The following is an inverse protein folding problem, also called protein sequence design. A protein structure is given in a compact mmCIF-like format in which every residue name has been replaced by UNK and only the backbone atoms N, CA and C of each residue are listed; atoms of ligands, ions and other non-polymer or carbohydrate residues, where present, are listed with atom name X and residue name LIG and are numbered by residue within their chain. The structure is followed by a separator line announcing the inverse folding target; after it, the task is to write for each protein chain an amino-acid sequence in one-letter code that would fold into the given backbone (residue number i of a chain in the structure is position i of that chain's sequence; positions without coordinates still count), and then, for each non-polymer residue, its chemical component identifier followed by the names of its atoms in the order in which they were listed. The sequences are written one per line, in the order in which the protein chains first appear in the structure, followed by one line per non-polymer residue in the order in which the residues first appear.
data_IF_956825730298
#
_entry.id   IF_956825730298
#
_cell.length_a   1.000
_cell.length_b   1.000
_cell.length_c   1.000
_cell.angle_alpha   90.00
_cell.angle_beta   90.00
_cell.angle_gamma   90.00
#
_symmetry.space_group_name_H-M   'P 1'
#
loop_
_entity.id
_entity.type
_entity.pdbx_description
1 polymer ?
#
# COMPACT_ATOMS: atom_id res chain seq x y z
N UNK A 1 17.18 132.32 -1.68
CA UNK A 1 15.88 132.30 -1.13
C UNK A 1 14.92 132.09 -2.09
N UNK A 2 13.47 131.98 -1.55
CA UNK A 2 12.08 131.56 -1.65
C UNK A 2 11.63 131.80 -2.91
N UNK A 3 10.99 130.85 -4.03
CA UNK A 3 9.71 130.81 -3.92
C UNK A 3 8.98 131.76 -5.05
N UNK A 4 8.82 130.86 -6.36
CA UNK A 4 7.35 131.00 -6.88
C UNK A 4 6.77 130.83 -8.07
N UNK A 5 5.47 130.17 -7.95
CA UNK A 5 4.92 128.91 -8.31
C UNK A 5 4.37 129.76 -9.97
N UNK A 6 4.38 128.61 -10.92
CA UNK A 6 2.97 128.53 -11.77
C UNK A 6 2.32 127.19 -12.93
N UNK A 7 1.26 127.24 -12.73
CA UNK A 7 0.43 126.23 -13.12
C UNK A 7 0.78 125.68 -14.33
N UNK A 8 0.47 124.13 -15.29
CA UNK A 8 0.45 123.99 -15.64
C UNK A 8 -0.41 122.97 -16.47
N UNK A 9 -1.24 122.65 -17.54
CA UNK A 9 -2.25 121.87 -17.97
C UNK A 9 -2.10 121.62 -19.21
N UNK A 10 -1.66 120.25 -19.43
CA UNK A 10 -1.21 119.74 -21.02
C UNK A 10 -1.95 118.46 -21.86
N UNK A 11 -2.98 118.17 -22.47
CA UNK A 11 -3.68 117.69 -23.07
C UNK A 11 -2.47 116.11 -23.47
N UNK A 12 -3.27 115.13 -23.51
CA UNK A 12 -2.59 113.95 -24.10
C UNK A 12 -3.40 112.77 -24.98
N UNK A 13 -2.71 112.13 -25.52
CA UNK A 13 -2.97 111.32 -26.59
C UNK A 13 -2.59 110.17 -26.68
N UNK A 14 -3.83 108.74 -27.03
CA UNK A 14 -3.48 107.60 -27.21
C UNK A 14 -2.97 106.07 -26.73
N UNK A 15 -3.57 105.49 -27.42
CA UNK A 15 -3.00 103.87 -28.06
C UNK A 15 -3.82 102.77 -26.43
N UNK A 16 -3.57 101.53 -26.94
CA UNK A 16 -4.29 100.78 -27.28
C UNK A 16 -4.48 99.57 -26.01
N UNK A 17 -5.48 98.79 -25.55
CA UNK A 17 -5.50 97.54 -25.31
C UNK A 17 -6.23 96.57 -25.87
N UNK A 18 -5.88 94.92 -26.01
CA UNK A 18 -6.59 93.53 -25.97
C UNK A 18 -7.13 92.94 -24.71
N UNK A 19 -8.22 92.32 -25.55
CA UNK A 19 -8.59 91.64 -24.52
C UNK A 19 -9.45 90.16 -24.65
N UNK A 20 -8.85 89.29 -24.01
CA UNK A 20 -9.23 87.64 -24.25
C UNK A 20 -10.68 87.16 -24.79
N UNK A 21 -10.74 86.34 -25.44
CA UNK A 21 -11.73 85.34 -25.46
C UNK A 21 -11.90 84.26 -24.29
N UNK A 22 -13.12 83.94 -23.85
CA UNK A 22 -13.16 82.73 -23.11
C UNK A 22 -12.94 81.42 -23.64
N UNK A 23 -12.34 80.52 -22.61
CA UNK A 23 -12.43 78.98 -22.91
C UNK A 23 -13.77 78.47 -22.69
N UNK A 24 -14.26 77.67 -23.83
CA UNK A 24 -15.45 76.68 -22.94
C UNK A 24 -14.85 75.49 -22.57
N UNK A 25 -14.99 74.93 -21.56
CA UNK A 25 -14.44 73.55 -20.67
C UNK A 25 -15.76 72.46 -21.33
N UNK A 26 -15.50 71.91 -22.37
CA UNK A 26 -16.27 70.88 -22.85
C UNK A 26 -16.21 69.48 -21.32
N UNK A 27 -17.54 69.53 -20.88
CA UNK A 27 -17.44 67.99 -20.06
C UNK A 27 -18.04 67.18 -20.82
N UNK A 28 -16.63 66.29 -20.10
CA UNK A 28 -16.24 65.04 -20.71
C UNK A 28 -17.20 64.16 -19.66
N UNK A 29 -18.77 63.60 -20.28
CA UNK A 29 -19.52 62.93 -19.50
C UNK A 29 -18.54 61.20 -19.41
N UNK A 30 -17.58 61.13 -18.58
CA UNK A 30 -17.34 59.74 -18.58
C UNK A 30 -18.15 58.76 -17.90
N UNK A 31 -18.22 57.76 -19.11
CA UNK A 31 -19.07 56.42 -18.77
C UNK A 31 -18.67 55.67 -17.37
N UNK A 32 -19.08 55.58 -16.71
CA UNK A 32 -19.29 54.68 -15.84
C UNK A 32 -19.49 53.54 -15.94
N UNK A 33 -18.02 52.78 -16.63
CA UNK A 33 -17.70 51.22 -16.46
C UNK A 33 -18.25 50.23 -15.14
N UNK A 34 -19.06 49.95 -15.04
CA UNK A 34 -19.57 48.90 -14.39
C UNK A 34 -18.77 47.70 -14.78
N UNK A 35 -18.29 47.43 -12.91
CA UNK A 35 -17.14 46.40 -13.28
C UNK A 35 -17.74 45.00 -13.72
N UNK A 36 -17.00 44.41 -14.73
CA UNK A 36 -17.40 42.93 -14.87
C UNK A 36 -17.08 42.04 -13.34
N UNK A 37 -17.65 41.69 -13.05
CA UNK A 37 -17.36 40.59 -12.14
C UNK A 37 -16.66 39.09 -12.52
N UNK A 38 -15.30 39.42 -12.52
CA UNK A 38 -15.11 37.83 -13.05
C UNK A 38 -15.69 36.90 -11.73
N UNK A 39 -16.30 35.65 -12.53
CA UNK A 39 -16.81 34.27 -11.62
C UNK A 39 -15.36 33.57 -11.60
N UNK A 40 -14.46 33.78 -10.76
CA UNK A 40 -13.81 32.37 -10.52
C UNK A 40 -14.77 31.27 -9.70
N UNK A 41 -15.79 30.67 -10.81
CA UNK A 41 -15.80 29.68 -10.45
C UNK A 41 -14.49 28.47 -10.27
N UNK A 42 -14.23 28.46 -8.95
CA UNK A 42 -13.54 27.16 -8.84
C UNK A 42 -13.98 25.68 -9.43
N UNK A 43 -13.24 24.87 -9.99
CA UNK A 43 -13.85 23.71 -10.89
C UNK A 43 -14.30 22.68 -9.23
N UNK A 44 -15.35 22.81 -9.77
CA UNK A 44 -15.84 21.64 -8.37
C UNK A 44 -15.41 20.23 -9.03
N UNK A 45 -13.78 19.98 -8.62
CA UNK A 45 -13.82 18.36 -8.51
C UNK A 45 -14.76 17.45 -8.18
N UNK A 46 -15.78 16.62 -8.90
CA UNK A 46 -16.86 15.79 -8.40
C UNK A 46 -16.03 14.88 -9.01
N UNK A 47 -16.60 14.09 -7.15
CA UNK A 47 -16.41 12.68 -7.06
C UNK A 47 -16.81 11.67 -7.96
N UNK A 48 -18.12 12.02 -8.75
CA UNK A 48 -19.13 11.18 -9.74
C UNK A 48 -18.49 10.27 -10.50
N UNK A 49 -17.40 10.64 -11.51
CA UNK A 49 -16.58 9.62 -12.14
C UNK A 49 -15.72 8.69 -11.67
N UNK A 50 -15.49 9.12 -10.61
CA UNK A 50 -14.34 8.21 -9.76
C UNK A 50 -15.47 6.86 -8.73
N UNK A 51 -16.33 7.32 -8.43
CA UNK A 51 -17.21 6.57 -7.53
C UNK A 51 -17.99 5.90 -8.67
N UNK A 52 -18.28 6.16 -9.20
CA UNK A 52 -18.70 5.41 -10.72
C UNK A 52 -17.85 3.94 -11.32
N UNK A 53 -16.71 4.32 -11.06
CA UNK A 53 -15.63 3.81 -11.74
C UNK A 53 -15.31 2.18 -10.40
N UNK A 54 -15.40 2.90 -9.20
CA UNK A 54 -15.29 1.90 -8.39
C UNK A 54 -17.02 1.04 -8.13
N UNK A 55 -18.19 1.38 -8.46
CA UNK A 55 -19.06 0.90 -8.34
C UNK A 55 -19.17 -0.13 -9.76
N UNK A 56 -18.62 0.39 -11.01
CA UNK A 56 -18.21 -1.02 -11.98
C UNK A 56 -17.39 -1.84 -11.29
N UNK A 57 -16.48 -1.84 -11.07
CA UNK A 57 -15.42 -2.74 -10.30
C UNK A 57 -15.98 -3.15 -9.22
N UNK A 58 -16.59 -2.94 -8.15
CA UNK A 58 -17.08 -3.45 -6.94
C UNK A 58 -18.29 -4.65 -7.84
N UNK A 59 -19.08 -4.19 -8.58
CA UNK A 59 -20.20 -4.87 -9.48
C UNK A 59 -19.18 -6.61 -9.92
N UNK A 60 -18.49 -5.79 -10.83
CA UNK A 60 -17.39 -6.83 -11.94
C UNK A 60 -17.19 -8.11 -10.73
N UNK A 61 -16.79 -7.75 -10.07
CA UNK A 61 -15.78 -8.72 -8.99
C UNK A 61 -16.73 -9.16 -8.17
N UNK A 62 -17.81 -8.72 -7.92
CA UNK A 62 -19.03 -9.93 -6.83
C UNK A 62 -19.46 -10.72 -7.80
N UNK A 63 -20.00 -9.53 -9.17
CA UNK A 63 -21.01 -10.80 -10.05
C UNK A 63 -19.84 -11.87 -11.06
N UNK A 64 -18.85 -12.24 -10.46
CA UNK A 64 -17.69 -12.89 -10.95
C UNK A 64 -17.63 -14.32 -9.86
N UNK A 65 -17.12 -14.12 -8.78
CA UNK A 65 -17.43 -14.56 -7.88
C UNK A 65 -17.92 -13.81 -6.50
N UNK A 66 -18.55 -13.97 -5.67
CA UNK A 66 -17.85 -13.49 -3.80
C UNK A 66 -17.24 -13.52 -3.14
N UNK A 67 -16.71 -12.32 -3.21
CA UNK A 67 -15.39 -12.56 -2.33
C UNK A 67 -15.82 -12.91 -0.91
N UNK A 68 -17.07 -12.55 -0.24
CA UNK A 68 -17.49 -13.04 0.88
C UNK A 68 -17.71 -14.51 1.54
N UNK A 69 -17.92 -14.94 0.19
CA UNK A 69 -18.39 -16.46 0.05
C UNK A 69 -16.81 -17.66 0.90
N UNK A 70 -17.11 -17.70 1.67
CA UNK A 70 -15.81 -18.80 2.17
C UNK A 70 -15.72 -20.22 1.23
N UNK A 71 -14.62 -20.54 0.52
CA UNK A 71 -14.05 -21.67 -0.37
C UNK A 71 -14.50 -22.69 0.36
N UNK A 72 -14.36 -23.55 -0.13
CA UNK A 72 -14.48 -25.24 0.00
C UNK A 72 -13.09 -25.39 0.57
N UNK A 73 -11.99 -25.82 0.21
CA UNK A 73 -10.88 -25.72 1.20
C UNK A 73 -10.65 -24.58 2.13
N UNK A 74 -10.74 -23.86 2.82
CA UNK A 74 -11.23 -23.23 3.71
C UNK A 74 -12.34 -24.05 4.96
N UNK A 75 -13.12 -23.91 4.07
CA UNK A 75 -13.90 -25.01 5.53
C UNK A 75 -13.55 -26.29 5.68
N UNK A 76 -12.96 -27.11 4.21
CA UNK A 76 -12.44 -28.35 4.99
C UNK A 76 -11.38 -28.55 5.83
N UNK A 77 -10.73 -27.44 5.75
CA UNK A 77 -9.67 -27.04 6.59
C UNK A 77 -9.44 -26.56 8.27
N UNK A 78 -10.75 -25.97 8.18
CA UNK A 78 -11.19 -25.82 9.93
C UNK A 78 -11.97 -27.22 10.36
N UNK A 79 -13.03 -27.59 9.32
CA UNK A 79 -13.25 -28.89 9.98
C UNK A 79 -12.12 -29.75 10.27
N UNK A 80 -11.39 -30.18 9.88
CA UNK A 80 -10.51 -30.42 10.53
C UNK A 80 -9.89 -30.52 11.90
N UNK A 81 -9.85 -29.33 12.44
CA UNK A 81 -10.06 -28.90 13.80
C UNK A 81 -8.83 -29.06 14.14
N UNK A 82 -7.31 -29.11 13.23
CA UNK A 82 -6.02 -29.23 13.81
C UNK A 82 -5.92 -27.94 13.80
N UNK A 83 -5.76 -26.78 12.93
CA UNK A 83 -5.39 -25.40 12.80
C UNK A 83 -6.71 -24.20 13.53
N UNK A 84 -6.43 -23.38 14.46
CA UNK A 84 -7.44 -22.33 13.98
C UNK A 84 -6.84 -21.35 13.44
N UNK A 85 -7.69 -20.71 12.59
CA UNK A 85 -7.62 -19.47 11.91
C UNK A 85 -8.04 -18.23 12.03
N UNK A 86 -7.24 -17.31 12.57
CA UNK A 86 -7.79 -15.95 13.02
C UNK A 86 -7.53 -15.20 11.47
N UNK A 87 -8.62 -14.34 11.26
CA UNK A 87 -8.70 -13.56 10.16
C UNK A 87 -9.03 -12.61 10.65
N UNK A 88 -8.79 -11.29 10.37
CA UNK A 88 -9.39 -9.91 10.97
C UNK A 88 -9.35 -9.34 9.79
N UNK A 89 -10.64 -8.71 9.39
CA UNK A 89 -11.18 -7.87 8.27
C UNK A 89 -10.48 -6.63 8.22
N UNK A 90 -9.79 -6.01 7.15
CA UNK A 90 -9.19 -4.45 7.27
C UNK A 90 -7.42 -4.96 7.63
N UNK A 91 -7.11 -6.15 8.26
CA UNK A 91 -5.92 -6.14 9.11
C UNK A 91 -4.98 -7.78 7.69
N UNK A 92 -3.80 -6.67 6.96
CA UNK A 92 -3.35 -8.05 6.15
C UNK A 92 -2.39 -8.74 6.86
N UNK A 93 -2.38 -9.39 7.84
CA UNK A 93 -1.71 -10.56 8.55
C UNK A 93 -3.19 -11.87 8.55
N UNK A 94 -2.28 -13.22 8.43
CA UNK A 94 -3.45 -13.83 8.78
C UNK A 94 -2.66 -14.73 9.71
N UNK A 95 -3.35 -15.24 11.08
CA UNK A 95 -2.55 -16.16 12.07
C UNK A 95 -3.42 -17.50 12.05
N UNK A 96 -2.32 -18.60 12.09
CA UNK A 96 -2.99 -20.10 11.99
C UNK A 96 -2.40 -20.43 13.76
N UNK A 97 -3.32 -20.71 14.53
CA UNK A 97 -2.97 -20.94 15.76
C UNK A 97 -3.19 -22.73 16.01
N UNK A 98 -2.41 -23.66 16.79
CA UNK A 98 -2.77 -24.62 17.67
C UNK A 98 -1.88 -24.91 18.86
N UNK A 99 -2.44 -26.03 19.64
CA UNK A 99 -1.95 -26.55 20.64
C UNK A 99 -1.22 -27.98 20.09
N UNK A 100 0.47 -28.70 20.28
CA UNK A 100 0.52 -29.33 20.14
C UNK A 100 1.49 -30.32 21.15
N UNK A 101 1.34 -31.20 22.00
CA UNK A 101 2.18 -31.56 22.99
C UNK A 101 2.59 -30.91 24.77
N UNK A 102 1.38 -29.45 24.59
CA UNK A 102 1.77 -28.52 25.57
C UNK A 102 2.54 -27.61 24.80
N UNK A 103 2.75 -27.34 23.66
CA UNK A 103 3.29 -26.26 23.19
C UNK A 103 2.50 -25.88 22.67
N UNK A 104 2.33 -24.06 22.02
CA UNK A 104 1.47 -23.28 21.83
C UNK A 104 2.31 -22.39 20.23
N UNK A 105 1.54 -23.33 19.38
CA UNK A 105 1.98 -23.19 17.68
C UNK A 105 0.89 -22.01 17.49
N UNK A 106 2.17 -20.62 16.46
CA UNK A 106 1.05 -19.61 15.80
C UNK A 106 1.99 -19.38 14.83
N UNK A 107 1.91 -19.20 13.21
CA UNK A 107 2.37 -19.34 12.43
C UNK A 107 1.78 -17.23 11.80
N UNK A 108 1.99 -16.96 11.11
CA UNK A 108 1.43 -15.41 10.73
C UNK A 108 2.36 -15.65 9.92
N UNK A 109 1.57 -15.10 8.24
CA UNK A 109 2.08 -14.34 7.35
C UNK A 109 0.84 -13.25 6.56
N UNK A 110 1.40 -12.59 5.69
CA UNK A 110 0.94 -11.46 5.21
C UNK A 110 0.31 -11.59 3.68
N UNK A 111 -0.50 -10.79 3.51
CA UNK A 111 -0.81 -11.18 1.91
C UNK A 111 -0.13 -9.81 0.59
N UNK A 112 0.91 -9.38 1.85
CA UNK A 112 1.79 -8.25 1.34
C UNK A 112 2.69 -8.69 0.36
N UNK A 113 3.06 -10.10 1.03
CA UNK A 113 3.82 -10.90 0.04
C UNK A 113 3.19 -11.35 -1.61
N UNK A 114 2.15 -11.36 -1.84
CA UNK A 114 1.71 -11.78 -3.09
C UNK A 114 1.96 -10.65 -4.26
N UNK A 115 2.17 -9.45 -3.77
CA UNK A 115 2.71 -8.27 -4.52
C UNK A 115 4.04 -8.48 -5.30
N UNK A 116 5.12 -9.29 -4.48
CA UNK A 116 6.41 -9.22 -4.26
C UNK A 116 7.01 -9.43 -5.72
N UNK A 117 6.65 -10.33 -6.52
CA UNK A 117 6.96 -10.79 -7.78
C UNK A 117 6.31 -9.58 -8.69
N UNK A 118 5.40 -8.85 -8.68
CA UNK A 118 4.79 -8.43 -9.83
C UNK A 118 5.54 -7.46 -10.46
N UNK A 119 6.75 -7.11 -9.56
CA UNK A 119 8.26 -6.22 -10.15
C UNK A 119 9.27 -6.69 -10.63
N UNK A 120 9.02 -8.18 -11.16
CA UNK A 120 10.02 -8.92 -12.06
C UNK A 120 9.92 -8.86 -13.09
N UNK A 121 10.77 -8.09 -14.02
CA UNK A 121 10.59 -8.00 -15.53
C UNK A 121 10.36 -9.50 -16.04
N UNK A 122 9.44 -10.32 -16.74
CA UNK A 122 9.29 -11.01 -17.75
C UNK A 122 10.66 -11.56 -18.88
N UNK A 123 11.39 -10.39 -18.83
CA UNK A 123 12.46 -10.72 -19.38
C UNK A 123 13.60 -11.59 -18.76
N UNK A 124 13.75 -11.47 -17.28
CA UNK A 124 14.81 -11.72 -16.17
C UNK A 124 14.52 -13.53 -16.65
N UNK A 125 13.86 -14.47 -17.41
CA UNK A 125 13.47 -15.44 -17.22
C UNK A 125 14.17 -16.47 -18.53
N UNK A 126 14.79 -15.22 -19.61
CA UNK A 126 15.21 -15.62 -20.95
C UNK A 126 16.70 -15.15 -21.30
N UNK A 127 17.67 -15.27 -20.50
CA UNK A 127 19.11 -15.48 -20.77
C UNK A 127 19.58 -16.32 -19.67
N UNK A 128 19.42 -17.84 -20.21
CA UNK A 128 20.91 -18.42 -19.96
C UNK A 128 20.23 -20.12 -20.45
N UNK A 129 19.89 -20.51 -22.00
CA UNK A 129 20.74 -21.82 -22.70
C UNK A 129 21.32 -21.64 -23.87
N UNK A 130 22.50 -21.61 -24.33
CA UNK A 130 22.92 -21.39 -26.01
C UNK A 130 22.46 -22.38 -26.61
N UNK A 131 21.98 -22.11 -27.64
CA UNK A 131 22.52 -22.77 -29.09
C UNK A 131 22.24 -24.32 -28.85
N UNK A 132 21.73 -24.91 -29.75
CA UNK A 132 21.49 -26.38 -30.55
C UNK A 132 20.15 -26.20 -31.61
N UNK A 133 20.70 -25.49 -33.00
CA UNK A 133 20.20 -25.93 -34.14
C UNK A 133 19.70 -27.37 -34.43
N UNK A 134 18.76 -28.07 -34.62
CA UNK A 134 18.46 -29.04 -35.43
C UNK A 134 17.10 -29.89 -35.12
N UNK A 135 16.41 -30.39 -35.62
CA UNK A 135 15.42 -31.62 -36.00
C UNK A 135 14.40 -31.99 -34.89
N UNK A 136 12.77 -32.04 -35.63
CA UNK A 136 11.51 -32.32 -34.80
C UNK A 136 11.98 -33.36 -34.08
N UNK A 137 11.13 -33.48 -32.83
CA UNK A 137 10.56 -35.25 -32.39
C UNK A 137 9.54 -34.26 -31.34
N UNK A 138 8.04 -34.83 -32.01
CA UNK A 138 6.69 -34.56 -31.08
C UNK A 138 7.26 -35.44 -29.76
N UNK A 139 7.12 -34.68 -28.47
CA UNK A 139 6.58 -35.61 -27.37
C UNK A 139 7.32 -34.53 -26.14
N UNK A 140 6.43 -34.55 -25.52
CA UNK A 140 5.96 -34.12 -24.02
C UNK A 140 6.06 -32.92 -23.54
N UNK A 141 4.85 -32.14 -23.65
CA UNK A 141 4.36 -31.37 -22.95
C UNK A 141 4.74 -31.48 -21.41
N UNK A 142 6.25 -31.39 -20.96
CA UNK A 142 5.60 -30.80 -19.45
C UNK A 142 5.54 -29.75 -19.20
N UNK A 143 3.98 -29.20 -19.60
CA UNK A 143 3.61 -28.03 -18.65
C UNK A 143 4.08 -28.06 -17.38
N UNK A 144 5.32 -26.62 -17.58
CA UNK A 144 5.89 -26.09 -16.51
C UNK A 144 4.90 -25.49 -15.47
N UNK A 145 4.24 -26.59 -13.99
CA UNK A 145 3.65 -25.69 -13.04
C UNK A 145 4.36 -24.44 -12.96
N UNK A 146 4.22 -23.12 -12.88
CA UNK A 146 4.60 -21.82 -12.90
C UNK A 146 4.96 -21.93 -11.21
N UNK A 147 6.15 -21.84 -10.59
CA UNK A 147 6.31 -21.82 -9.10
C UNK A 147 5.63 -21.12 -8.74
N UNK A 148 4.93 -21.73 -7.81
CA UNK A 148 3.86 -21.30 -6.61
C UNK A 148 4.54 -19.75 -6.18
N UNK A 149 3.63 -19.07 -5.51
CA UNK A 149 4.91 -17.57 -5.13
C UNK A 149 4.64 -18.15 -3.36
N UNK A 150 5.97 -17.11 -3.18
CA UNK A 150 6.88 -17.45 -2.41
C UNK A 150 5.75 -16.61 -1.10
N UNK A 151 5.60 -17.50 0.06
CA UNK A 151 4.85 -16.41 1.38
C UNK A 151 5.87 -16.28 2.03
N UNK A 152 5.78 -15.31 3.16
CA UNK A 152 6.96 -15.44 4.35
C UNK A 152 6.31 -15.53 5.63
N UNK A 153 6.81 -16.94 6.06
CA UNK A 153 5.92 -17.21 7.19
C UNK A 153 6.57 -16.56 8.73
N UNK A 154 6.08 -16.39 9.59
CA UNK A 154 6.82 -16.17 11.08
C UNK A 154 5.62 -17.44 11.65
N UNK A 155 6.78 -18.47 12.26
CA UNK A 155 6.12 -19.42 12.93
C UNK A 155 6.74 -19.28 14.71
N UNK A 156 6.01 -19.05 15.46
CA UNK A 156 6.29 -19.08 17.12
C UNK A 156 5.87 -20.58 17.67
N UNK A 157 6.30 -21.51 18.38
CA UNK A 157 6.67 -22.06 19.51
C UNK A 157 7.03 -22.07 20.55
N UNK A 158 5.80 -22.24 21.58
CA UNK A 158 6.29 -21.25 22.72
C UNK A 158 5.92 -22.77 23.97
N UNK A 159 6.40 -22.83 25.05
CA UNK A 159 6.17 -24.00 25.79
C UNK A 159 6.04 -23.06 27.28
N UNK A 160 4.97 -23.85 28.09
CA UNK A 160 4.53 -23.69 29.60
C UNK A 160 5.76 -23.73 30.25
N UNK A 161 6.55 -24.33 29.94
CA UNK A 161 7.77 -24.42 31.06
C UNK A 161 8.81 -22.82 30.84
N UNK A 162 8.41 -21.98 29.95
CA UNK A 162 8.71 -20.73 29.23
C UNK A 162 10.07 -21.07 28.21
N UNK A 163 9.59 -19.70 27.45
CA UNK A 163 10.89 -19.87 26.10
C UNK A 163 9.77 -19.99 25.33
N UNK A 164 10.66 -19.12 24.17
CA UNK A 164 9.78 -19.25 22.90
C UNK A 164 10.91 -19.71 21.38
N UNK A 165 10.87 -20.37 20.83
CA UNK A 165 11.11 -20.60 19.28
C UNK A 165 10.54 -19.54 18.23
N UNK A 166 11.10 -19.04 17.59
CA UNK A 166 10.23 -18.30 16.01
C UNK A 166 11.58 -18.70 15.03
N UNK A 167 10.49 -19.10 14.09
CA UNK A 167 11.13 -19.45 12.85
C UNK A 167 10.49 -19.01 11.72
N UNK A 168 12.08 -17.92 10.94
CA UNK A 168 11.74 -17.26 9.82
C UNK A 168 11.46 -18.24 7.97
N UNK A 169 10.44 -18.69 7.62
CA UNK A 169 10.52 -19.60 6.64
C UNK A 169 9.95 -19.22 5.62
N UNK A 170 10.21 -19.38 4.15
CA UNK A 170 8.97 -19.45 3.31
C UNK A 170 8.29 -20.33 2.65
N UNK A 171 7.17 -20.01 2.67
CA UNK A 171 5.73 -21.53 2.35
C UNK A 171 5.94 -21.49 0.86
N UNK A 172 6.53 -22.49 -0.26
CA UNK A 172 6.60 -22.38 -1.32
C UNK A 172 6.30 -23.85 -1.81
N UNK A 173 5.72 -24.22 -3.32
CA UNK A 173 5.39 -25.01 -3.75
C UNK A 173 5.50 -26.66 -2.70
N UNK A 174 4.52 -26.36 -1.85
CA UNK A 174 5.04 -27.33 -0.47
C UNK A 174 5.69 -27.63 -0.10
N UNK A 175 6.72 -26.73 0.44
CA UNK A 175 7.42 -26.72 1.02
C UNK A 175 7.84 -25.10 2.18
N UNK A 176 8.28 -26.02 3.05
CA UNK A 176 8.65 -24.60 3.99
C UNK A 176 10.35 -24.85 4.04
N UNK A 177 10.88 -23.42 3.49
CA UNK A 177 12.33 -23.37 3.52
C UNK A 177 12.69 -22.57 4.67
N UNK A 178 13.61 -23.23 5.79
CA UNK A 178 13.94 -22.40 6.81
C UNK A 178 14.66 -21.17 6.55
N UNK A 179 14.55 -20.24 6.97
CA UNK A 179 15.66 -18.98 6.68
C UNK A 179 16.68 -18.89 7.79
N UNK A 180 15.52 -18.73 9.09
CA UNK A 180 16.62 -18.66 10.42
C UNK A 180 15.54 -18.75 11.48
N UNK A 181 16.28 -19.40 12.59
CA UNK A 181 15.86 -19.57 14.32
C UNK A 181 15.99 -19.23 15.15
N UNK A 182 15.36 -18.19 15.84
CA UNK A 182 15.76 -17.35 17.37
C UNK A 182 15.42 -18.03 18.08
N UNK A 183 15.84 -17.99 19.73
CA UNK A 183 15.16 -18.36 20.49
C UNK A 183 15.20 -17.10 21.70
N UNK A 184 14.01 -16.61 22.08
CA UNK A 184 13.50 -15.53 22.88
C UNK A 184 13.51 -16.60 24.68
N UNK A 185 14.10 -16.65 25.66
CA UNK A 185 14.30 -16.80 26.75
C UNK A 185 12.12 -16.34 27.45
N UNK A 186 11.93 -15.44 27.12
CA UNK A 186 10.61 -15.00 27.51
C UNK A 186 9.64 -14.93 26.26
N UNK A 187 8.63 -16.19 26.32
CA UNK A 187 7.58 -15.85 25.52
C UNK A 187 6.89 -14.58 24.80
N UNK A 188 6.31 -13.72 26.42
CA UNK A 188 5.53 -12.98 26.26
C UNK A 188 6.01 -11.69 25.57
N UNK A 189 7.65 -11.91 25.25
CA UNK A 189 8.56 -10.81 24.12
C UNK A 189 8.33 -11.47 22.76
N UNK A 190 8.73 -13.05 22.95
CA UNK A 190 8.26 -13.39 21.59
C UNK A 190 6.84 -12.86 20.82
N UNK A 191 5.73 -13.18 21.46
CA UNK A 191 4.74 -12.83 20.94
C UNK A 191 4.05 -11.73 20.93
N UNK A 192 4.69 -10.51 21.50
CA UNK A 192 4.15 -9.46 21.94
C UNK A 192 4.52 -8.54 20.50
N UNK A 193 3.61 -8.08 20.04
CA UNK A 193 2.83 -6.97 18.66
C UNK A 193 3.09 -5.63 19.21
N UNK A 194 3.48 -5.55 19.87
CA UNK A 194 4.03 -3.85 20.36
C UNK A 194 5.15 -3.41 19.53
N UNK A 195 5.19 -1.91 19.72
CA UNK A 195 6.81 -1.50 19.21
C UNK A 195 7.91 -1.45 19.86
N UNK A 196 7.29 -1.66 21.38
CA UNK A 196 8.34 -1.65 22.31
C UNK A 196 8.86 -3.00 22.28
N UNK A 197 7.86 -4.04 21.96
CA UNK A 197 8.37 -5.36 21.65
C UNK A 197 9.52 -5.80 21.03
N UNK A 198 9.16 -4.90 19.48
CA UNK A 198 10.07 -5.54 18.19
C UNK A 198 11.62 -4.66 18.47
N UNK A 199 11.47 -3.44 19.23
CA UNK A 199 12.39 -2.45 19.28
C UNK A 199 13.32 -3.55 20.44
N UNK A 200 12.96 -3.88 21.09
CA UNK A 200 13.75 -5.27 22.17
C UNK A 200 14.04 -6.40 21.27
N UNK A 201 13.31 -7.15 20.29
CA UNK A 201 13.73 -8.37 19.20
C UNK A 201 14.67 -7.95 19.05
N UNK A 202 15.17 -6.72 18.23
CA UNK A 202 16.03 -6.21 17.40
C UNK A 202 17.25 -5.99 17.83
N UNK A 203 17.35 -6.05 18.91
CA UNK A 203 18.70 -6.37 20.11
C UNK A 203 18.80 -7.66 20.71
N UNK A 204 18.51 -8.78 19.92
CA UNK A 204 18.71 -9.93 20.52
C UNK A 204 19.15 -10.30 19.02
N UNK A 205 20.14 -11.54 19.66
CA UNK A 205 20.45 -12.57 18.64
C UNK A 205 19.54 -13.22 18.27
N UNK A 206 19.47 -13.14 16.47
CA UNK A 206 18.38 -13.60 15.88
C UNK A 206 18.78 -15.37 15.21
N UNK A 207 19.87 -15.61 15.75
CA UNK A 207 21.00 -16.91 15.09
C UNK A 207 21.67 -16.79 14.10
N UNK A 208 22.43 -17.94 14.09
CA UNK A 208 23.28 -18.10 12.26
C UNK A 208 21.98 -18.43 11.37
N UNK A 209 22.50 -18.28 10.14
CA UNK A 209 21.47 -18.42 9.03
C UNK A 209 21.62 -19.79 8.79
N UNK A 210 20.12 -20.56 8.76
CA UNK A 210 19.77 -21.87 8.78
C UNK A 210 20.60 -22.81 8.10
N UNK A 211 21.16 -22.46 6.83
CA UNK A 211 22.23 -23.03 5.88
C UNK A 211 23.78 -23.44 6.64
N UNK A 212 24.29 -22.54 7.48
CA UNK A 212 25.21 -22.75 8.31
C UNK A 212 25.45 -23.52 9.23
N UNK A 213 23.80 -24.09 9.84
CA UNK A 213 24.05 -25.23 10.71
C UNK A 213 24.33 -26.63 10.40
N UNK A 214 24.83 -27.51 11.05
CA UNK A 214 25.22 -28.44 11.07
C UNK A 214 24.03 -29.43 9.89
N UNK A 215 23.86 -30.44 8.79
CA UNK A 215 22.70 -30.72 8.08
C UNK A 215 22.03 -31.88 8.75
N UNK A 216 22.55 -32.55 10.02
CA UNK A 216 21.74 -33.29 10.86
C UNK A 216 21.18 -32.44 11.86
N UNK A 217 21.19 -31.07 12.03
CA UNK A 217 20.79 -30.06 12.74
C UNK A 217 19.37 -29.97 12.28
N UNK A 218 19.61 -29.68 10.69
CA UNK A 218 18.70 -28.71 9.34
C UNK A 218 17.83 -29.95 9.76
N UNK A 219 18.01 -31.19 8.92
CA UNK A 219 17.60 -32.27 9.16
C UNK A 219 16.11 -32.50 10.26
N UNK A 220 16.75 -32.55 11.34
CA UNK A 220 16.28 -32.98 12.99
C UNK A 220 15.42 -31.23 13.25
N UNK A 221 15.51 -30.15 12.20
CA UNK A 221 14.76 -29.27 12.59
C UNK A 221 13.20 -29.29 11.27
N UNK A 222 13.56 -29.62 10.35
CA UNK A 222 12.24 -29.92 9.51
C UNK A 222 11.90 -30.97 10.13
N UNK A 223 11.92 -32.28 10.45
CA UNK A 223 11.31 -32.93 11.02
C UNK A 223 10.37 -32.75 12.58
N UNK A 224 11.20 -31.96 13.28
CA UNK A 224 10.27 -31.06 14.64
C UNK A 224 9.32 -29.95 14.11
N UNK A 225 9.36 -29.61 12.86
CA UNK A 225 8.03 -29.26 12.30
C UNK A 225 7.27 -29.81 11.49
N UNK A 226 7.48 -30.95 10.68
CA UNK A 226 6.58 -31.92 10.19
C UNK A 226 5.48 -32.71 11.05
N UNK A 227 6.17 -32.78 12.74
CA UNK A 227 5.51 -33.84 13.36
C UNK A 227 4.62 -32.51 13.86
N UNK A 228 4.53 -31.10 13.96
CA UNK A 228 4.01 -30.20 14.42
C UNK A 228 2.89 -29.90 13.13
N UNK A 229 2.93 -30.25 12.07
CA UNK A 229 1.70 -30.25 11.18
C UNK A 229 2.04 -29.17 10.36
N UNK A 230 3.31 -28.43 10.86
CA UNK A 230 4.10 -27.34 9.75
C UNK A 230 4.37 -28.32 8.51
N UNK A 231 3.79 -28.72 7.39
CA UNK A 231 4.12 -29.70 6.64
C UNK A 231 4.04 -29.49 5.32
N UNK A 232 4.22 -30.17 3.87
CA UNK A 232 3.38 -29.67 2.42
C UNK A 232 1.94 -29.84 2.24
N UNK A 233 1.46 -30.12 3.22
CA UNK A 233 0.25 -29.64 2.88
C UNK A 233 -0.39 -28.32 3.40
N UNK A 234 0.08 -27.74 4.36
CA UNK A 234 -0.10 -26.60 5.06
C UNK A 234 0.68 -25.62 4.15
N UNK A 235 1.79 -26.07 3.90
CA UNK A 235 2.77 -25.12 3.02
C UNK A 235 1.94 -24.70 1.87
N UNK A 236 1.12 -25.67 1.11
CA UNK A 236 0.14 -25.70 -0.43
C UNK A 236 -1.16 -24.78 -0.32
N UNK A 237 -1.36 -24.63 1.37
CA UNK A 237 -2.63 -24.14 1.95
C UNK A 237 -2.47 -22.57 1.89
N UNK A 238 -0.92 -22.41 2.70
CA UNK A 238 -1.13 -20.95 2.75
C UNK A 238 -1.01 -19.84 1.20
N UNK A 239 -0.33 -19.95 0.41
CA UNK A 239 -0.81 -19.07 -0.63
C UNK A 239 -2.20 -19.21 -0.86
N UNK A 240 -3.22 -20.21 -1.08
CA UNK A 240 -4.47 -20.68 -1.30
C UNK A 240 -5.34 -19.09 -0.27
N UNK A 241 -5.21 -19.30 1.11
CA UNK A 241 -5.34 -18.68 2.30
C UNK A 241 -5.21 -17.10 2.03
N UNK A 242 -4.37 -16.83 1.81
CA UNK A 242 -3.22 -15.57 1.06
C UNK A 242 -4.70 -14.46 -0.10
N UNK A 243 -4.59 -15.26 -0.98
CA UNK A 243 -5.45 -15.29 -2.43
C UNK A 243 -6.61 -14.88 -1.46
N UNK A 244 -7.50 -15.65 -1.30
CA UNK A 244 -8.91 -15.62 -0.81
C UNK A 244 -9.00 -14.01 0.07
N UNK A 245 -7.70 -13.99 0.81
CA UNK A 245 -7.90 -12.79 2.03
C UNK A 245 -8.09 -11.51 0.84
N UNK A 246 -6.95 -11.38 0.18
CA UNK A 246 -6.34 -10.46 -0.91
C UNK A 246 -7.96 -10.31 -1.48
N UNK A 247 -8.37 -10.99 -1.95
CA UNK A 247 -10.03 -10.92 -2.84
C UNK A 247 -10.88 -10.26 -2.11
N UNK A 248 -10.73 -10.06 -0.64
CA UNK A 248 -11.59 -10.11 0.00
C UNK A 248 -11.45 -8.90 0.84
N UNK A 249 -10.37 -8.53 1.12
CA UNK A 249 -9.47 -7.45 1.37
C UNK A 249 -9.41 -5.48 0.13
N UNK A 250 -9.45 -6.48 -0.83
CA UNK A 250 -9.87 -5.68 -1.99
C UNK A 250 -10.97 -5.06 -2.11
N UNK A 251 -12.23 -6.06 -2.53
CA UNK A 251 -13.28 -5.40 -2.44
C UNK A 251 -13.70 -4.96 -1.10
N UNK A 252 -13.31 -4.99 -0.30
CA UNK A 252 -13.87 -4.11 0.99
C UNK A 252 -12.92 -2.86 0.99
N UNK A 253 -11.64 -2.98 0.24
CA UNK A 253 -11.49 -1.62 0.17
C UNK A 253 -12.08 -0.26 -0.71
N UNK A 254 -12.31 -1.45 -1.90
CA UNK A 254 -13.08 -0.72 -2.93
C UNK A 254 -14.77 0.07 -2.48
N UNK A 255 -15.54 -1.11 -1.61
CA UNK A 255 -16.58 -0.28 -0.86
C UNK A 255 -16.10 0.82 0.41
N UNK A 256 -15.19 0.56 0.82
CA UNK A 256 -14.75 1.91 1.60
C UNK A 256 -14.27 2.97 1.01
N UNK A 257 -13.54 3.04 0.35
CA UNK A 257 -13.21 4.40 -0.98
C UNK A 257 -14.56 4.76 -1.62
N UNK A 258 -15.41 4.30 -2.23
CA UNK A 258 -16.83 4.49 -2.57
C UNK A 258 -17.42 5.13 -1.50
N UNK A 259 -17.76 4.57 -0.24
CA UNK A 259 -18.67 4.94 0.59
C UNK A 259 -17.59 6.35 1.10
N UNK A 260 -16.63 6.31 1.26
CA UNK A 260 -15.74 7.90 1.75
C UNK A 260 -15.89 8.79 0.31
N UNK A 261 -16.24 8.58 -0.72
CA UNK A 261 -16.62 9.52 -1.74
C UNK A 261 -18.23 10.26 -1.93
N UNK A 262 -19.14 9.09 -1.06
CA UNK A 262 -20.46 9.06 -1.59
C UNK A 262 -20.86 10.31 -0.04
N UNK A 263 -20.28 10.25 0.78
CA UNK A 263 -20.70 11.01 2.11
C UNK A 263 -20.26 12.36 1.95
#
# INVERSE_FOLDING_TARGET
MLTRCLARTVTLAARPALARAPVQLARVAGAVQSPRAFSTSLARFSNESLSAKLAEEIKFEKDSNDPYTEPEFLTNFKEEGVWKVEDADGADEIALTRTFGGENIRIIFSISDLDADADIPAEAYDEETGADAGSGGLGDEAAGTAPGLPIETSITITKQAGGAVTIDAVAQDGMFTINNISFYPDADLALGMSSEDDWKRQGLYMGPAFDNLDEAVQTEFEEYLEERGINSSLALLIPDLAEWKEQKEYVRWLEGIKGFLEK
#
